data_IF_281048128738
#
_entry.id   IF_281048128738
#
_cell.length_a   1.000
_cell.length_b   1.000
_cell.length_c   1.000
_cell.angle_alpha   90.00
_cell.angle_beta   90.00
_cell.angle_gamma   90.00
#
_symmetry.space_group_name_H-M   'P 1'
#
loop_
_entity.id
_entity.type
_entity.pdbx_description
1 polymer ?
#
# COMPACT_ATOMS: atom_id res chain seq x y z
N UNK A 1 -25.23 -19.96 13.07
CA UNK A 1 -24.83 -18.66 12.74
C UNK A 1 -23.62 -18.22 12.31
N UNK A 2 -23.36 -18.17 10.94
CA UNK A 2 -22.14 -18.36 10.80
C UNK A 2 -20.79 -16.90 11.14
N UNK A 3 -20.03 -16.62 11.53
CA UNK A 3 -18.97 -15.77 11.82
C UNK A 3 -18.07 -15.43 10.81
N UNK A 4 -17.77 -14.54 10.23
CA UNK A 4 -17.15 -14.02 9.26
C UNK A 4 -15.60 -13.59 10.19
N UNK A 5 -14.70 -14.38 10.04
CA UNK A 5 -13.51 -14.33 10.36
C UNK A 5 -12.81 -12.93 9.17
N UNK A 6 -12.18 -11.80 9.20
CA UNK A 6 -11.32 -11.23 8.80
C UNK A 6 -10.05 -11.42 8.82
N UNK A 7 -9.39 -11.85 8.07
CA UNK A 7 -7.68 -11.58 7.82
C UNK A 7 -7.42 -10.34 6.73
N UNK A 8 -6.85 -9.65 7.71
CA UNK A 8 -6.31 -8.28 7.08
C UNK A 8 -5.15 -8.40 6.15
N UNK A 9 -4.56 -7.80 5.54
CA UNK A 9 -3.48 -7.67 4.79
C UNK A 9 -3.52 -5.82 4.39
N UNK A 10 -2.15 -5.53 4.20
CA UNK A 10 -1.71 -3.66 4.03
C UNK A 10 -0.66 -3.94 2.60
N UNK A 11 -1.40 -3.90 1.79
CA UNK A 11 -0.23 -3.19 0.34
C UNK A 11 0.30 -1.97 0.36
N UNK A 12 1.53 -1.75 0.42
CA UNK A 12 1.89 -0.43 -0.24
C UNK A 12 2.33 -0.10 -1.52
N UNK A 13 1.52 0.66 -1.90
CA UNK A 13 1.50 0.68 -2.81
C UNK A 13 2.20 2.07 -4.16
N UNK A 14 3.00 1.78 -4.57
CA UNK A 14 4.09 2.84 -4.99
C UNK A 14 4.30 3.11 -6.42
N UNK A 15 5.18 3.79 -6.57
CA UNK A 15 5.23 3.81 -8.27
C UNK A 15 6.08 3.18 -9.10
N UNK A 16 7.26 2.76 -8.82
CA UNK A 16 8.27 1.83 -9.22
C UNK A 16 9.09 2.47 -9.63
N UNK A 17 10.24 1.94 -9.98
CA UNK A 17 11.43 2.15 -10.26
C UNK A 17 12.42 1.06 -10.65
N UNK A 18 13.25 1.31 -11.62
CA UNK A 18 14.51 0.09 -12.41
C UNK A 18 15.23 0.23 -11.09
N UNK A 19 15.78 0.99 -10.58
CA UNK A 19 16.56 0.76 -9.51
C UNK A 19 16.39 0.53 -8.56
N UNK A 20 16.87 -1.10 -8.05
CA UNK A 20 16.47 -1.41 -6.80
C UNK A 20 16.61 -0.81 -5.78
N UNK A 21 17.72 0.39 -5.28
CA UNK A 21 17.44 0.81 -4.00
C UNK A 21 16.87 2.18 -3.93
N UNK A 22 15.86 1.96 -5.19
CA UNK A 22 14.52 2.89 -4.77
C UNK A 22 13.43 2.74 -3.99
N UNK A 23 13.13 1.34 -4.12
CA UNK A 23 12.44 0.89 -3.37
C UNK A 23 12.95 0.58 -1.63
N UNK A 24 13.91 0.70 -1.48
CA UNK A 24 14.04 0.47 0.07
C UNK A 24 13.50 1.36 1.31
N UNK A 25 13.17 2.66 1.37
CA UNK A 25 12.39 3.05 2.11
C UNK A 25 11.05 2.77 2.10
N UNK A 26 10.38 1.75 0.75
CA UNK A 26 8.83 1.13 0.82
C UNK A 26 9.01 0.48 1.72
N UNK A 27 10.10 -0.64 1.16
CA UNK A 27 10.56 -1.92 1.86
C UNK A 27 10.70 -1.61 3.72
N UNK A 28 11.25 -0.35 3.87
CA UNK A 28 11.72 -0.11 5.33
C UNK A 28 10.15 0.15 6.13
N UNK A 29 9.32 0.38 5.29
CA UNK A 29 8.14 1.34 6.13
C UNK A 29 6.72 -0.44 6.38
N UNK A 30 7.09 -1.18 5.37
CA UNK A 30 6.53 -2.92 5.52
C UNK A 30 7.08 -3.60 6.84
N UNK A 31 8.61 -3.66 6.70
CA UNK A 31 9.30 -3.78 7.85
C UNK A 31 8.70 -3.09 9.23
N UNK A 32 8.84 -2.22 8.94
CA UNK A 32 8.05 -1.46 10.26
C UNK A 32 6.71 -1.70 10.97
N UNK A 33 5.66 -2.07 9.74
CA UNK A 33 4.18 -2.57 10.16
C UNK A 33 4.69 -3.95 10.55
N UNK A 34 5.24 -4.76 9.79
CA UNK A 34 5.55 -6.49 10.60
C UNK A 34 5.88 -5.79 12.00
N UNK A 35 6.80 -5.48 12.11
CA UNK A 35 7.27 -5.38 14.13
C UNK A 35 5.97 -4.57 14.81
N UNK A 36 5.24 -3.91 14.22
CA UNK A 36 4.37 -3.10 14.98
C UNK A 36 2.81 -4.28 15.23
N UNK A 37 3.00 -4.81 14.19
CA UNK A 37 1.51 -5.49 13.72
C UNK A 37 1.98 -6.99 13.33
N UNK A 38 2.80 -8.09 14.08
CA UNK A 38 3.48 -8.89 13.21
C UNK A 38 1.88 -10.36 12.87
N UNK A 39 0.93 -9.94 13.37
CA UNK A 39 -0.31 -10.81 12.99
C UNK A 39 -1.21 -10.25 11.26
N UNK A 40 -0.52 -9.06 11.34
CA UNK A 40 -1.25 -8.10 9.78
C UNK A 40 -0.15 -8.48 8.56
N UNK A 41 -0.86 -9.23 7.52
CA UNK A 41 -0.14 -9.34 6.03
C UNK A 41 0.49 -8.02 5.81
N UNK A 42 1.75 -7.50 5.11
CA UNK A 42 2.20 -6.39 4.70
C UNK A 42 2.93 -6.79 3.29
N UNK A 43 2.42 -6.21 2.25
CA UNK A 43 3.32 -6.09 0.42
C UNK A 43 3.46 -5.10 -0.02
N UNK A 44 4.59 -5.30 -0.84
CA UNK A 44 4.64 -4.10 -1.60
C UNK A 44 4.20 -4.39 -2.88
N UNK A 45 3.93 -3.75 -3.66
CA UNK A 45 3.55 -3.44 -5.28
C UNK A 45 3.73 -2.31 -5.34
N UNK A 46 3.84 -2.51 -7.26
CA UNK A 46 4.38 -1.29 -7.97
C UNK A 46 3.29 -1.00 -8.81
N UNK A 47 3.12 0.39 -9.63
CA UNK A 47 2.48 0.61 -10.68
C UNK A 47 3.27 0.53 -11.70
N UNK A 48 4.54 0.39 -11.70
CA UNK A 48 5.26 0.24 -12.95
C UNK A 48 6.74 -0.02 -12.74
N UNK A 49 7.38 -0.64 -13.76
CA UNK A 49 9.17 -0.68 -13.54
C UNK A 49 9.14 -1.81 -12.12
N UNK A 50 8.85 -1.95 -11.72
CA UNK A 50 9.45 -2.91 -10.53
C UNK A 50 8.01 -4.21 -10.32
N UNK A 51 8.44 -5.22 -10.17
CA UNK A 51 7.46 -6.58 -9.93
C UNK A 51 7.26 -6.35 -8.22
N UNK A 52 6.30 -7.01 -7.78
CA UNK A 52 4.88 -7.41 -8.51
C UNK A 52 4.12 -5.94 -8.61
N UNK A 53 3.36 -6.74 -9.65
CA UNK A 53 2.19 -4.98 -9.70
C UNK A 53 1.21 -5.44 -8.85
N UNK A 54 -0.13 -4.54 -8.64
CA UNK A 54 -1.13 -4.69 -7.68
C UNK A 54 -2.11 -5.71 -8.27
N UNK A 55 -2.61 -6.37 -9.19
CA UNK A 55 -3.07 -7.66 -9.34
C UNK A 55 -2.57 -9.06 -8.98
N UNK A 56 -1.15 -9.02 -9.14
CA UNK A 56 -0.69 -10.02 -8.57
C UNK A 56 -0.52 -10.22 -7.23
N UNK A 57 -0.40 -8.66 -6.88
CA UNK A 57 -0.11 -9.01 -5.06
C UNK A 57 -1.34 -9.23 -4.66
N UNK A 58 -2.04 -8.74 -4.96
CA UNK A 58 -4.24 -9.00 -4.06
C UNK A 58 -4.15 -10.64 -4.65
N UNK A 59 -3.52 -11.32 -5.98
CA UNK A 59 -4.11 -12.47 -6.02
C UNK A 59 -3.23 -13.53 -4.87
N UNK A 60 -2.44 -13.10 -4.85
CA UNK A 60 -1.41 -13.99 -4.11
C UNK A 60 -1.92 -14.21 -2.47
N UNK A 61 -2.17 -12.74 -1.96
CA UNK A 61 -2.76 -12.54 -0.52
C UNK A 61 -4.16 -12.99 -0.55
N UNK A 62 -5.33 -13.34 -1.59
CA UNK A 62 -6.31 -13.88 -1.46
C UNK A 62 -5.97 -15.32 -0.99
N UNK A 63 -5.01 -15.68 -2.24
CA UNK A 63 -4.96 -17.54 -2.01
C UNK A 63 -4.41 -17.76 -0.80
N UNK A 64 -3.40 -16.63 0.14
CA UNK A 64 -3.18 -17.05 1.86
C UNK A 64 -4.66 -17.19 2.60
N UNK A 65 -5.55 -16.63 1.83
CA UNK A 65 -7.09 -16.20 2.88
C UNK A 65 -7.16 -15.10 3.13
N UNK A 66 -6.48 -13.82 2.64
CA UNK A 66 -6.55 -12.54 3.09
C UNK A 66 -8.24 -12.18 2.34
N UNK A 67 -8.95 -11.71 2.89
CA UNK A 67 -10.54 -11.56 2.68
C UNK A 67 -10.11 -9.75 2.69
N UNK A 68 -9.70 -8.74 3.41
CA UNK A 68 -10.22 -7.79 3.61
C UNK A 68 -8.18 -6.55 3.51
N UNK A 69 -8.11 -6.03 2.35
CA UNK A 69 -7.25 -5.49 1.89
C UNK A 69 -7.38 -3.83 2.06
N UNK A 70 -6.40 -3.03 2.93
CA UNK A 70 -6.14 -2.00 2.63
C UNK A 70 -4.77 -1.22 1.78
N UNK A 71 -5.08 -0.70 0.61
CA UNK A 71 -4.17 -0.22 -0.46
C UNK A 71 -3.43 1.21 0.15
N UNK A 72 -2.70 1.24 0.47
CA UNK A 72 -1.72 2.55 1.15
C UNK A 72 -1.27 3.41 -0.51
N UNK A 73 -1.48 4.07 -1.11
CA UNK A 73 -0.51 4.84 -2.17
C UNK A 73 0.16 5.62 -1.06
N UNK A 74 1.52 4.57 -1.43
CA UNK A 74 3.29 5.61 -1.29
C UNK A 74 3.48 7.27 -1.76
N UNK A 75 2.80 7.43 -2.29
CA UNK A 75 2.88 8.97 -2.96
C UNK A 75 2.70 9.85 -2.47
N UNK A 76 3.78 11.21 -2.41
CA UNK A 76 3.87 12.20 -2.03
C UNK A 76 2.59 13.16 -2.44
N UNK A 77 2.65 13.30 -3.58
CA UNK A 77 1.71 14.25 -4.22
C UNK A 77 1.02 13.22 -5.14
N UNK A 78 0.06 13.13 -5.60
CA UNK A 78 -0.47 12.43 -6.17
C UNK A 78 -0.89 12.72 -7.83
N UNK A 79 -0.18 12.58 -8.70
CA UNK A 79 -0.23 12.86 -9.87
C UNK A 79 -1.84 13.05 -10.59
N UNK A 80 -1.95 13.34 -12.04
CA UNK A 80 -3.19 13.47 -12.37
C UNK A 80 -3.42 11.71 -13.21
N UNK A 81 -2.80 11.37 -13.59
CA UNK A 81 -2.94 9.80 -13.80
C UNK A 81 -2.99 9.06 -13.12
N UNK A 82 -2.81 8.91 -11.41
CA UNK A 82 -2.54 8.04 -10.73
C UNK A 82 -4.22 8.44 -10.05
N UNK A 83 -4.34 9.98 -10.00
CA UNK A 83 -5.88 9.93 -9.40
C UNK A 83 -6.63 9.75 -9.98
N UNK A 84 -7.03 9.14 -11.45
CA UNK A 84 -8.25 8.70 -12.64
C UNK A 84 -7.89 7.23 -12.59
N UNK A 85 -6.52 6.74 -12.69
CA UNK A 85 -6.24 5.50 -12.64
C UNK A 85 -6.57 4.20 -11.40
N UNK A 86 -6.12 4.80 -10.10
CA UNK A 86 -6.53 4.25 -9.34
C UNK A 86 -7.52 3.60 -8.56
N UNK A 87 -8.51 4.39 -8.94
CA UNK A 87 -10.02 4.44 -8.63
C UNK A 87 -10.53 2.78 -9.66
N UNK A 88 -10.25 2.98 -10.84
CA UNK A 88 -10.65 2.35 -11.84
C UNK A 88 -9.82 0.62 -11.52
N UNK A 89 -8.72 0.64 -11.25
CA UNK A 89 -7.86 -0.29 -10.70
C UNK A 89 -8.48 -1.17 -9.89
N UNK A 90 -9.09 -0.34 -8.82
CA UNK A 90 -9.64 -0.97 -7.51
C UNK A 90 -11.06 -1.24 -7.86
N UNK A 91 -11.74 -1.03 -9.13
CA UNK A 91 -12.84 -1.32 -9.24
C UNK A 91 -13.01 -2.63 -10.36
N UNK A 92 -11.82 -2.94 -10.46
CA UNK A 92 -11.11 -4.28 -11.18
C UNK A 92 -11.01 -5.14 -10.46
N UNK A 93 -10.38 -4.25 -9.16
CA UNK A 93 -10.18 -5.82 -8.19
C UNK A 93 -11.30 -6.21 -7.40
N UNK A 94 -12.19 -5.25 -7.43
CA UNK A 94 -13.21 -5.72 -6.37
C UNK A 94 -13.99 -6.64 -7.29
N UNK A 95 -13.99 -6.39 -8.88
CA UNK A 95 -14.89 -7.45 -9.78
C UNK A 95 -14.09 -8.83 -9.81
N UNK A 96 -13.13 -8.57 -9.53
CA UNK A 96 -12.30 -10.45 -9.89
C UNK A 96 -12.52 -10.84 -8.29
N UNK A 97 -12.48 -10.25 -7.16
CA UNK A 97 -11.96 -11.10 -6.25
C UNK A 97 -13.40 -10.42 -4.88
N UNK A 98 -14.84 -10.90 -5.13
CA UNK A 98 -16.01 -10.53 -5.01
C UNK A 98 -16.12 -10.60 -2.91
N UNK A 99 -15.54 -11.44 -3.23
CA UNK A 99 -14.94 -12.25 -1.08
C UNK A 99 -14.43 -11.02 -0.20
N UNK A 100 -13.37 -10.68 -1.61
CA UNK A 100 -12.66 -9.12 -0.63
C UNK A 100 -12.92 -8.02 -0.14
N UNK A 101 -12.59 -8.07 0.72
CA UNK A 101 -13.36 -5.96 1.15
C UNK A 101 -11.63 -5.25 0.72
N UNK A 102 -12.19 -4.08 0.12
CA UNK A 102 -11.13 -3.55 -0.23
C UNK A 102 -11.29 -2.01 0.38
N UNK A 103 -9.94 -1.29 0.86
CA UNK A 103 -10.04 -0.07 1.17
C UNK A 103 -9.24 0.73 0.56
N UNK A 104 -9.13 1.89 -0.25
CA UNK A 104 -8.56 2.75 -0.37
C UNK A 104 -8.00 3.48 0.32
N UNK A 105 -6.93 4.12 0.43
CA UNK A 105 -6.60 5.04 1.18
C UNK A 105 -6.08 6.03 0.84
N UNK A 106 -6.22 7.19 1.23
CA UNK A 106 -5.49 8.73 0.62
C UNK A 106 -3.93 8.27 0.53
N UNK A 107 -3.36 8.95 -0.88
CA UNK A 107 -2.34 9.14 -0.55
C UNK A 107 -1.39 9.70 0.60
N UNK A 108 -0.37 8.73 1.02
CA UNK A 108 0.40 8.59 2.22
C UNK A 108 0.86 10.64 2.03
N UNK A 109 1.04 10.82 1.50
CA UNK A 109 1.39 12.35 1.51
C UNK A 109 0.46 13.33 1.78
N UNK A 110 -0.64 12.93 1.78
CA UNK A 110 -1.87 13.74 2.10
C UNK A 110 -2.23 13.41 3.65
N UNK A 111 -1.81 12.44 4.77
CA UNK A 111 -1.71 12.61 5.39
C UNK A 111 -1.13 13.86 6.65
N UNK A 112 -2.02 14.33 7.76
CA UNK A 112 -1.46 15.61 8.13
C UNK A 112 -0.10 14.95 9.43
N UNK A 113 -0.39 13.94 9.66
CA UNK A 113 0.63 13.36 10.86
C UNK A 113 2.07 13.26 9.91
N UNK A 114 2.44 12.58 8.45
CA UNK A 114 3.20 12.32 7.79
C UNK A 114 3.78 13.91 7.41
N UNK A 115 2.69 14.66 7.08
CA UNK A 115 3.50 16.71 7.01
C UNK A 115 4.05 16.88 7.96
N UNK A 116 3.84 16.51 9.30
CA UNK A 116 4.25 17.66 11.17
C UNK A 116 5.73 16.50 10.90
N UNK A 117 5.48 14.88 10.44
CA UNK A 117 6.44 14.46 10.50
C UNK A 117 7.54 15.20 9.47
N UNK A 118 7.50 15.09 8.23
CA UNK A 118 8.50 15.67 7.21
C UNK A 118 8.72 17.29 7.81
N UNK A 119 8.29 17.93 7.90
CA UNK A 119 8.29 19.18 8.42
C UNK A 119 9.14 19.17 9.89
N UNK A 120 9.05 18.56 10.69
CA UNK A 120 9.92 17.94 11.77
C UNK A 120 11.31 17.61 11.31
N UNK A 121 11.56 16.69 10.65
CA UNK A 121 12.73 16.18 10.18
C UNK A 121 13.22 17.18 9.40
N UNK A 122 12.84 18.41 8.63
CA UNK A 122 13.43 19.00 7.72
C UNK A 122 14.18 19.65 8.43
N UNK A 123 13.02 20.38 9.87
CA UNK A 123 13.79 21.49 10.54
C UNK A 123 15.12 21.08 11.61
N UNK A 124 14.97 19.67 11.55
CA UNK A 124 16.49 19.33 12.69
C UNK A 124 17.47 19.87 12.38
N UNK A 125 18.25 20.20 12.97
CA UNK A 125 19.60 20.79 13.19
C UNK A 125 20.41 19.59 13.61
N UNK A 126 21.58 19.07 12.31
CA UNK A 126 22.47 18.20 13.05
C UNK A 126 23.69 18.97 13.05
N UNK A 127 24.28 18.86 14.29
CA UNK A 127 25.45 19.17 14.72
C UNK A 127 27.06 18.65 13.54
#
# INVERSE_FOLDING_TARGET
>A
MTHITYQHAIILFAHGSRDALWRRPIEAVANQIKQLSPDTQVACAYLELTEPDLQTTVAGLVQTGVNAIRIVPMFLGVGRHAREDLPLLLQDLIIQHPGVTFELRNAIGEEPELTRAMAAIALKLNP
#
